data_IF_306288761569
#
_entry.id   IF_306288761569
#
_cell.length_a   1.000
_cell.length_b   1.000
_cell.length_c   1.000
_cell.angle_alpha   90.00
_cell.angle_beta   90.00
_cell.angle_gamma   90.00
#
_symmetry.space_group_name_H-M   'P 1'
#
loop_
_entity.id
_entity.type
_entity.pdbx_description
1 polymer ?
#
# COMPACT_ATOMS: atom_id res chain seq x y z
N UNK A 1 21.02 17.03 13.25
CA UNK A 1 19.97 16.40 13.87
C UNK A 1 19.79 14.84 13.17
N UNK A 2 20.19 13.47 12.96
CA UNK A 2 19.93 12.31 12.45
C UNK A 2 19.07 12.38 11.47
N UNK A 3 18.27 12.20 10.46
CA UNK A 3 16.71 12.05 9.72
C UNK A 3 16.77 11.01 10.42
N UNK A 4 15.95 10.68 11.07
CA UNK A 4 15.16 9.02 11.69
C UNK A 4 14.60 8.66 10.20
N UNK A 5 15.42 7.33 9.78
CA UNK A 5 15.32 6.54 8.42
C UNK A 5 13.77 5.66 8.72
N UNK A 6 13.02 5.96 8.24
CA UNK A 6 11.91 5.26 8.16
C UNK A 6 12.01 3.85 7.73
N UNK A 7 11.23 3.01 9.13
CA UNK A 7 11.47 1.45 8.59
C UNK A 7 10.09 1.33 7.72
N UNK A 8 9.91 0.00 7.34
CA UNK A 8 8.84 -0.76 6.47
C UNK A 8 7.60 -0.79 7.40
N UNK A 9 7.76 -0.57 8.50
CA UNK A 9 6.56 -0.58 9.08
C UNK A 9 6.39 0.43 9.66
N UNK A 10 6.96 1.46 9.83
CA UNK A 10 6.83 3.17 9.95
C UNK A 10 5.44 3.31 8.54
N UNK A 11 6.12 3.17 7.19
CA UNK A 11 5.04 3.15 6.50
C UNK A 11 3.88 2.87 6.08
N UNK A 12 3.82 0.82 6.72
CA UNK A 12 2.56 0.63 6.92
C UNK A 12 1.64 1.21 7.52
N UNK A 13 2.15 1.21 8.94
CA UNK A 13 1.39 2.28 9.65
C UNK A 13 0.97 3.92 9.18
N UNK A 14 1.92 4.70 8.34
CA UNK A 14 1.30 5.88 8.11
C UNK A 14 0.43 5.35 7.04
N UNK A 15 -0.01 4.24 6.10
CA UNK A 15 -0.93 4.02 5.03
C UNK A 15 -2.33 3.59 5.94
N UNK A 16 -2.21 2.99 7.50
CA UNK A 16 -3.22 2.38 7.39
C UNK A 16 -3.42 3.03 9.02
N UNK A 17 -3.01 4.17 9.54
CA UNK A 17 -3.12 4.67 10.51
C UNK A 17 -3.95 6.12 10.16
N UNK A 18 -3.06 6.66 9.56
CA UNK A 18 -3.05 7.99 8.79
C UNK A 18 -4.05 8.44 7.38
N UNK A 19 -3.00 7.74 6.37
CA UNK A 19 -3.68 7.96 4.78
C UNK A 19 -5.05 7.54 4.90
N UNK A 20 -5.05 5.67 5.49
CA UNK A 20 -6.33 4.66 5.55
C UNK A 20 -7.04 4.44 4.28
N UNK A 21 -7.52 5.60 3.76
CA UNK A 21 -8.26 5.52 2.58
C UNK A 21 -6.95 5.25 1.27
N UNK A 22 -7.56 4.34 0.04
CA UNK A 22 -6.53 3.96 -0.94
C UNK A 22 -7.46 4.07 -2.21
N UNK A 23 -6.66 4.41 -3.20
CA UNK A 23 -7.32 3.48 -4.73
C UNK A 23 -6.47 2.31 -5.12
N UNK A 24 -7.21 1.62 -4.75
CA UNK A 24 -6.96 -0.43 -5.54
C UNK A 24 -7.17 0.14 -6.73
N UNK A 25 -6.24 -0.73 -7.49
CA UNK A 25 -6.63 -1.27 -8.81
C UNK A 25 -6.55 -2.27 -9.41
N UNK A 26 -7.47 -3.27 -10.32
CA UNK A 26 -7.22 -4.57 -10.27
C UNK A 26 -7.72 -4.35 -12.26
N UNK A 27 -8.26 -5.48 -13.05
CA UNK A 27 -7.95 -5.71 -14.25
C UNK A 27 -9.46 -5.91 -14.56
N UNK A 28 -10.09 -5.49 -15.37
CA UNK A 28 -11.65 -5.77 -15.69
C UNK A 28 -12.27 -7.14 -16.48
N UNK A 29 -12.85 -7.77 -16.76
CA UNK A 29 -12.93 -8.92 -17.69
C UNK A 29 -13.05 -8.37 -19.10
N UNK A 30 -12.82 -6.72 -19.36
CA UNK A 30 -12.71 -6.19 -20.58
C UNK A 30 -10.91 -6.07 -20.81
N UNK A 31 -10.40 -6.23 -19.29
CA UNK A 31 -9.16 -5.91 -19.66
C UNK A 31 -8.15 -4.68 -19.67
N UNK A 32 -9.49 -4.43 -19.36
CA UNK A 32 -8.87 -2.50 -18.82
C UNK A 32 -8.97 -2.69 -17.33
N UNK A 33 -8.01 -1.37 -16.94
CA UNK A 33 -7.98 -1.25 -15.69
C UNK A 33 -9.40 -0.44 -14.66
N UNK A 34 -9.65 -1.34 -13.50
CA UNK A 34 -10.57 -0.59 -12.97
C UNK A 34 -9.95 -0.14 -11.64
N UNK A 35 -10.81 0.62 -11.14
CA UNK A 35 -10.34 1.46 -9.39
C UNK A 35 -11.64 1.55 -8.60
N UNK A 36 -11.42 1.56 -7.14
CA UNK A 36 -12.08 1.67 -6.22
C UNK A 36 -11.48 2.49 -5.17
N UNK A 37 -11.89 2.51 -4.55
CA UNK A 37 -11.62 3.10 -3.03
C UNK A 37 -11.89 2.11 -2.05
N UNK A 38 -11.01 1.82 -1.27
CA UNK A 38 -11.03 1.11 -0.35
C UNK A 38 -10.18 1.30 1.18
N UNK A 39 -10.22 1.27 2.17
CA UNK A 39 -9.53 1.20 3.26
C UNK A 39 -8.70 0.05 3.69
N UNK A 40 -7.70 0.58 4.13
CA UNK A 40 -6.60 -0.04 4.29
C UNK A 40 -6.51 -0.27 6.17
N UNK A 41 -7.05 -2.24 6.63
CA UNK A 41 -7.75 -1.95 7.62
C UNK A 41 -6.23 -2.46 9.24
N UNK A 42 -5.64 -2.79 8.25
CA UNK A 42 -4.55 -3.42 9.71
C UNK A 42 -3.01 -3.13 8.99
N UNK A 43 -2.32 -3.77 9.55
CA UNK A 43 -0.63 -3.65 9.10
C UNK A 43 -0.56 -4.20 10.59
N UNK A 44 0.90 -5.32 9.57
CA UNK A 44 1.62 -6.58 10.64
C UNK A 44 2.88 -6.82 10.13
N UNK A 45 3.92 -7.30 10.56
CA UNK A 45 4.74 -7.77 10.09
C UNK A 45 4.76 -8.86 8.60
N UNK A 46 3.73 -9.25 8.27
CA UNK A 46 3.44 -9.77 7.06
C UNK A 46 2.82 -9.27 5.87
N UNK A 47 2.06 -8.04 6.81
CA UNK A 47 1.59 -7.14 5.34
C UNK A 47 0.71 -5.85 5.90
N UNK A 48 0.21 -5.75 5.17
CA UNK A 48 -1.15 -4.79 5.00
C UNK A 48 -3.09 -5.56 5.05
N UNK A 49 -3.75 -5.08 5.29
CA UNK A 49 -5.20 -5.99 5.45
C UNK A 49 -5.70 -4.95 4.95
N UNK A 50 -6.75 -5.45 3.73
CA UNK A 50 -8.03 -5.33 3.64
C UNK A 50 -9.18 -6.01 3.33
N UNK A 51 -10.63 -5.06 3.26
CA UNK A 51 -11.53 -6.47 3.20
C UNK A 51 -12.31 -5.79 1.98
N UNK A 52 -13.12 -7.12 1.41
CA UNK A 52 -14.65 -6.93 0.87
C UNK A 52 -15.39 -7.70 0.74
N UNK A 53 -16.86 -7.53 0.35
CA UNK A 53 -17.75 -8.45 0.28
C UNK A 53 -17.79 -9.78 -0.49
N UNK A 54 -18.28 -10.86 -0.71
CA UNK A 54 -18.13 -11.86 -1.46
C UNK A 54 -19.38 -11.41 -2.48
N UNK A 55 -19.50 -11.81 -3.13
CA UNK A 55 -20.05 -11.34 -4.73
C UNK A 55 -19.96 -10.83 -5.48
N UNK A 56 -19.01 -9.40 -4.97
CA UNK A 56 -18.73 -8.23 -5.64
C UNK A 56 -17.81 -8.81 -6.97
N UNK A 57 -17.65 -7.82 -7.84
CA UNK A 57 -17.24 -8.27 -8.75
C UNK A 57 -15.61 -8.18 -8.96
N UNK A 58 -15.06 -6.78 -8.00
CA UNK A 58 -14.00 -6.81 -7.23
C UNK A 58 -13.42 -8.23 -6.27
N UNK A 59 -14.41 -8.43 -5.18
CA UNK A 59 -13.98 -9.83 -5.45
C UNK A 59 -13.56 -10.82 -5.91
N UNK A 60 -14.26 -11.09 -6.99
CA UNK A 60 -13.94 -12.57 -7.90
C UNK A 60 -12.53 -11.76 -8.69
N UNK A 61 -12.10 -10.94 -8.93
CA UNK A 61 -10.74 -9.96 -9.46
C UNK A 61 -10.09 -10.23 -8.55
N UNK A 62 -10.28 -9.99 -7.44
CA UNK A 62 -8.97 -10.39 -6.37
C UNK A 62 -8.74 -11.73 -5.98
N UNK A 63 -9.59 -12.81 -6.19
CA UNK A 63 -9.53 -14.04 -6.14
C UNK A 63 -9.17 -14.97 -7.62
N UNK A 64 -8.80 -14.33 -8.69
CA UNK A 64 -8.81 -14.79 -10.03
C UNK A 64 -7.02 -13.90 -10.45
N UNK A 65 -7.05 -12.78 -10.13
CA UNK A 65 -5.67 -11.96 -10.01
C UNK A 65 -4.53 -12.15 -9.22
N UNK A 66 -4.80 -12.56 -7.94
CA UNK A 66 -3.92 -12.76 -6.97
C UNK A 66 -3.03 -11.52 -6.69
N UNK A 67 -3.30 -10.51 -7.32
CA UNK A 67 -2.43 -9.30 -7.24
C UNK A 67 -2.66 -7.71 -7.06
N UNK A 68 -3.00 -7.31 -7.09
CA UNK A 68 -3.03 -5.38 -6.78
C UNK A 68 -2.27 -4.86 -6.94
N UNK A 69 -2.11 -3.19 -7.36
CA UNK A 69 -1.92 -1.75 -7.48
C UNK A 69 -2.71 -1.16 -6.60
N UNK A 70 -1.95 -0.62 -5.68
CA UNK A 70 -2.91 0.37 -5.12
C UNK A 70 -1.86 1.99 -4.75
N UNK A 71 -2.44 2.79 -4.28
CA UNK A 71 -1.99 4.22 -4.09
C UNK A 71 -3.04 5.20 -2.98
N UNK A 72 -2.28 5.87 -2.66
CA UNK A 72 -2.86 6.40 -1.41
C UNK A 72 -2.26 8.47 -1.27
N UNK A 73 -2.77 9.27 -0.91
CA UNK A 73 -2.52 10.24 -0.38
C UNK A 73 -2.95 11.12 0.61
N UNK A 74 -2.30 12.16 0.96
CA UNK A 74 -2.52 12.71 2.12
C UNK A 74 -1.56 13.95 2.66
N UNK A 75 -1.68 15.04 2.85
CA UNK A 75 -1.03 15.92 3.16
C UNK A 75 0.23 16.17 1.88
N UNK A 76 0.34 15.82 0.85
CA UNK A 76 1.40 15.78 0.13
C UNK A 76 2.44 14.81 0.11
N UNK A 77 1.45 14.07 1.21
CA UNK A 77 2.69 12.51 0.97
C UNK A 77 2.01 11.41 0.19
N UNK A 78 2.33 10.65 -0.46
CA UNK A 78 2.05 9.57 -0.92
C UNK A 78 2.73 8.38 -0.73
N UNK A 79 1.78 7.02 -1.00
CA UNK A 79 2.28 5.70 -0.79
C UNK A 79 1.38 4.67 -2.12
N UNK A 80 2.40 4.03 -2.57
CA UNK A 80 1.99 3.33 -3.74
C UNK A 80 2.95 1.79 -3.21
N UNK A 81 1.54 1.05 -3.35
CA UNK A 81 2.09 -0.67 -3.33
C UNK A 81 1.37 -1.21 -4.35
N UNK A 82 2.40 -2.54 -5.26
CA UNK A 82 2.01 -3.28 -5.95
C UNK A 82 2.20 -4.79 -5.52
N UNK A 83 1.91 -5.66 -5.77
CA UNK A 83 1.73 -7.22 -5.29
C UNK A 83 0.73 -8.32 -4.80
N UNK A 84 1.35 -8.85 -4.64
CA UNK A 84 0.27 -10.48 -4.45
C UNK A 84 -0.34 -10.43 -3.21
N UNK A 85 -1.36 -10.65 -3.29
CA UNK A 85 -2.49 -10.85 -2.29
C UNK A 85 -2.81 -12.22 -1.67
N UNK A 86 -3.70 -12.52 -0.83
CA UNK A 86 -4.11 -13.85 -0.23
C UNK A 86 -5.31 -13.79 0.50
N UNK A 87 -6.39 -14.29 -0.26
CA UNK A 87 -7.80 -14.20 0.82
C UNK A 87 -7.12 -15.08 2.47
N UNK A 88 -7.30 -14.34 3.45
CA UNK A 88 -7.20 -14.95 4.25
C UNK A 88 -8.80 -15.50 5.27
N UNK A 89 -9.74 -15.29 4.46
CA UNK A 89 -11.24 -15.51 4.77
C UNK A 89 -11.81 -14.60 5.73
N UNK A 90 -12.28 -15.36 6.94
CA UNK A 90 -12.28 -14.47 8.69
C UNK A 90 -11.61 -14.26 9.23
N UNK A 91 -10.26 -14.66 9.01
CA UNK A 91 -8.82 -14.71 9.54
C UNK A 91 -9.02 -12.77 10.12
N UNK A 92 -8.33 -12.77 11.15
CA UNK A 92 -8.39 -11.16 11.78
C UNK A 92 -9.66 -9.77 11.25
N UNK A 93 -10.63 -10.90 11.52
CA UNK A 93 -12.46 -10.41 11.03
C UNK A 93 -12.32 -9.54 12.20
N UNK A 94 -12.23 -10.10 13.20
CA UNK A 94 -12.85 -9.78 14.74
C UNK A 94 -11.68 -8.54 15.11
N UNK A 95 -10.34 -8.27 14.78
CA UNK A 95 -9.34 -7.65 14.87
C UNK A 95 -9.32 -6.03 14.09
N UNK A 96 -9.83 -6.63 12.67
CA UNK A 96 -10.50 -5.33 12.15
C UNK A 96 -12.15 -4.46 12.38
N UNK A 97 -12.58 -5.41 12.98
CA UNK A 97 -13.76 -4.35 13.70
C UNK A 97 -13.21 -4.01 14.87
N UNK A 98 -12.66 -4.54 16.01
CA UNK A 98 -12.20 -4.03 16.98
C UNK A 98 -11.51 -2.82 16.71
N UNK A 99 -10.31 -2.58 16.22
CA UNK A 99 -9.60 -1.50 15.50
C UNK A 99 -10.46 -0.34 14.67
N UNK A 100 -11.07 -0.73 13.84
CA UNK A 100 -11.98 -0.15 12.93
C UNK A 100 -13.48 0.27 13.64
N UNK A 101 -13.99 0.91 14.29
CA UNK A 101 -15.23 0.90 15.36
C UNK A 101 -16.70 1.19 14.41
N UNK A 102 -16.44 1.83 13.28
CA UNK A 102 -16.67 2.59 12.40
C UNK A 102 -17.75 1.04 11.59
N UNK A 103 -16.75 0.37 11.48
CA UNK A 103 -17.35 -0.64 10.39
C UNK A 103 -18.83 -1.53 10.95
N UNK A 104 -18.88 -1.67 12.17
CA UNK A 104 -19.76 -2.15 12.94
C UNK A 104 -21.23 -1.59 12.62
N UNK A 105 -21.33 0.03 12.70
CA UNK A 105 -22.10 0.89 11.72
C UNK A 105 -22.89 0.55 10.79
N UNK A 106 -21.87 0.22 9.76
CA UNK A 106 -21.94 -0.14 7.96
C UNK A 106 -22.62 -1.67 8.11
N UNK A 107 -21.67 -2.85 9.08
CA UNK A 107 -21.88 -4.07 8.91
C UNK A 107 -22.69 -4.39 10.65
N UNK A 108 -23.58 -4.04 10.32
CA UNK A 108 -24.08 -4.80 12.08
C UNK A 108 -24.35 -5.95 12.22
N UNK A 109 -24.24 -6.73 13.03
CA UNK A 109 -24.55 -7.80 13.98
C UNK A 109 -23.70 -9.30 12.15
N UNK A 110 -24.83 -10.07 11.95
CA UNK A 110 -24.31 -11.09 11.18
C UNK A 110 -24.07 -10.40 9.94
N UNK A 111 -24.44 -9.78 9.39
CA UNK A 111 -23.99 -8.76 7.82
C UNK A 111 -22.25 -9.21 7.87
N UNK A 112 -21.67 -8.82 8.92
CA UNK A 112 -20.01 -9.27 8.50
C UNK A 112 -19.82 -10.12 8.39
N UNK A 113 -20.71 -11.73 8.40
CA UNK A 113 -20.13 -12.91 7.95
C UNK A 113 -20.22 -12.60 6.05
N UNK A 114 -20.66 -11.62 5.27
CA UNK A 114 -20.08 -11.64 4.11
C UNK A 114 -18.47 -11.13 3.86
N UNK A 115 -18.10 -10.68 4.46
CA UNK A 115 -17.02 -9.81 4.36
C UNK A 115 -15.59 -11.07 4.40
N UNK A 116 -14.63 -11.00 3.54
CA UNK A 116 -13.41 -11.59 3.89
C UNK A 116 -12.30 -10.67 3.93
N UNK A 117 -10.90 -11.02 4.36
CA UNK A 117 -10.08 -10.37 4.45
C UNK A 117 -8.92 -10.61 3.47
N UNK A 118 -8.33 -9.54 2.93
CA UNK A 118 -7.32 -9.69 2.23
C UNK A 118 -5.91 -9.76 2.87
N UNK A 119 -4.47 -10.15 2.03
CA UNK A 119 -3.67 -9.57 2.74
C UNK A 119 -2.28 -9.60 1.48
N UNK A 120 -2.21 -7.97 1.53
CA UNK A 120 -0.93 -8.02 0.60
C UNK A 120 0.51 -8.27 1.35
N UNK A 121 0.65 -9.10 1.07
CA UNK A 121 1.66 -10.39 1.79
C UNK A 121 2.99 -9.55 0.42
N UNK A 122 3.17 -9.85 0.01
CA UNK A 122 4.72 -9.57 -0.93
C UNK A 122 4.02 -8.29 -1.97
N UNK A 123 4.92 -7.44 -1.78
CA UNK A 123 4.72 -6.19 -2.60
C UNK A 123 6.14 -5.52 -2.70
N UNK A 124 5.94 -4.41 -3.73
CA UNK A 124 7.01 -3.48 -3.60
C UNK A 124 6.36 -1.94 -3.72
N UNK A 125 6.85 -1.35 -2.47
CA UNK A 125 6.59 0.14 -2.20
C UNK A 125 7.37 1.30 -2.45
N UNK A 126 6.44 2.43 -2.71
CA UNK A 126 7.28 3.72 -2.91
C UNK A 126 6.70 5.04 -1.78
N UNK A 127 7.54 5.59 -1.51
CA UNK A 127 6.83 6.79 -0.72
C UNK A 127 7.40 8.04 -1.51
N UNK A 128 6.67 8.81 -1.32
CA UNK A 128 7.22 10.04 -1.78
C UNK A 128 6.09 10.63 -0.78
N UNK A 129 7.19 12.20 -0.55
CA UNK A 129 7.08 13.26 0.03
C UNK A 129 7.53 14.40 -0.25
N UNK A 130 6.67 15.67 -0.73
CA UNK A 130 6.68 16.80 -1.37
C UNK A 130 6.07 17.83 -0.09
N UNK A 131 5.41 17.44 1.39
CA UNK A 131 5.65 18.33 2.31
C UNK A 131 6.09 19.63 2.75
N UNK A 132 7.67 19.24 2.28
CA UNK A 132 8.30 20.22 2.06
C UNK A 132 9.35 20.50 0.66
N UNK A 133 9.06 21.58 0.06
CA UNK A 133 9.48 22.00 -1.03
C UNK A 133 10.81 21.73 -1.22
N UNK A 134 11.90 22.28 -0.05
CA UNK A 134 13.00 22.56 0.31
C UNK A 134 14.13 20.95 0.45
N UNK A 135 12.68 19.73 1.04
CA UNK A 135 13.64 18.33 1.16
C UNK A 135 12.07 17.68 0.57
N UNK A 136 12.63 17.26 -0.34
CA UNK A 136 11.60 16.22 -1.04
C UNK A 136 12.22 15.01 -0.90
N UNK A 137 11.61 14.00 -0.22
CA UNK A 137 11.92 12.56 -0.32
C UNK A 137 11.16 11.49 -0.93
N UNK A 138 12.19 10.89 -1.16
CA UNK A 138 11.39 9.51 -2.26
C UNK A 138 12.37 8.32 -1.43
N UNK A 139 11.54 7.56 -1.10
CA UNK A 139 12.42 6.02 -0.60
C UNK A 139 11.60 4.36 -1.59
N UNK A 140 12.11 3.89 -1.53
CA UNK A 140 11.17 2.42 -1.71
C UNK A 140 11.35 1.75 -0.72
N UNK A 141 10.60 0.50 -0.54
CA UNK A 141 10.17 -0.45 0.77
C UNK A 141 9.85 -1.91 -0.36
N UNK A 142 9.97 -2.49 0.34
CA UNK A 142 9.11 -4.00 0.07
C UNK A 142 8.38 -4.98 1.50
N UNK A 143 7.57 -5.77 0.70
CA UNK A 143 7.09 -6.66 1.93
C UNK A 143 7.02 -7.85 1.50
N UNK A 144 7.74 -8.47 2.37
CA UNK A 144 7.71 -10.15 1.97
C UNK A 144 8.79 -10.59 0.80
N UNK A 145 9.43 -9.66 0.81
CA UNK A 145 10.63 -9.69 -0.21
C UNK A 145 12.19 -9.39 0.23
N UNK A 146 13.19 -10.62 -0.49
CA UNK A 146 14.76 -9.82 0.10
C UNK A 146 14.25 -8.08 -0.89
N UNK A 147 14.95 -6.70 -0.04
CA UNK A 147 15.31 -5.73 -0.56
C UNK A 147 15.76 -5.88 -1.86
N UNK A 148 15.26 -4.95 -3.28
CA UNK A 148 15.57 -5.20 -3.82
C UNK A 148 16.74 -3.94 -4.04
N UNK A 149 17.64 -4.25 -4.99
CA UNK A 149 19.19 -3.55 -5.11
C UNK A 149 18.41 -2.37 -5.62
N UNK A 150 18.68 -1.06 -5.02
CA UNK A 150 17.52 -0.01 -5.54
C UNK A 150 17.96 0.10 -7.19
N UNK A 151 16.63 0.22 -7.78
CA UNK A 151 17.05 0.67 -9.43
C UNK A 151 17.15 1.76 -9.30
N UNK A 152 18.43 2.07 -10.74
CA UNK A 152 18.66 3.25 -11.07
C UNK A 152 20.31 4.12 -10.38
N UNK A 153 20.04 4.99 -10.65
CA UNK A 153 21.66 5.73 -10.79
C UNK A 153 21.42 6.80 -8.91
N UNK A 154 22.41 6.36 -8.73
CA UNK A 154 22.50 7.08 -7.40
C UNK A 154 23.99 8.05 -7.60
N UNK A 155 24.32 8.77 -6.85
CA UNK A 155 24.70 9.79 -6.99
C UNK A 155 25.73 8.99 -5.47
N UNK A 156 27.26 8.46 -6.17
CA UNK A 156 27.74 8.07 -5.43
C UNK A 156 29.01 8.65 -4.35
N UNK A 157 29.96 8.28 -3.85
CA UNK A 157 30.82 9.27 -3.00
C UNK A 157 32.14 9.68 -4.13
N UNK A 158 32.44 8.97 -4.84
CA UNK A 158 32.94 9.88 -5.83
C UNK A 158 32.69 11.18 -6.40
N UNK A 159 31.59 11.73 -6.56
CA UNK A 159 30.45 12.68 -7.38
C UNK A 159 31.52 13.74 -6.89
N UNK A 160 32.31 14.41 -7.45
CA UNK A 160 32.58 15.57 -8.10
C UNK A 160 31.40 17.02 -7.79
N UNK A 161 30.29 16.93 -7.88
CA UNK A 161 29.50 17.99 -7.86
C UNK A 161 29.26 18.57 -9.30
N UNK A 162 29.83 18.11 -10.45
CA UNK A 162 29.75 18.58 -11.80
C UNK A 162 28.62 19.14 -12.51
N UNK A 163 27.01 18.48 -11.63
CA UNK A 163 26.23 18.75 -12.78
C UNK A 163 25.89 18.17 -13.63
N UNK A 164 26.45 17.13 -14.38
CA UNK A 164 26.37 16.54 -15.57
C UNK A 164 25.50 15.43 -15.77
N UNK A 165 25.36 14.60 -14.61
CA UNK A 165 24.07 14.04 -14.66
C UNK A 165 22.64 14.95 -14.93
N UNK A 166 22.84 15.79 -14.76
CA UNK A 166 20.82 16.92 -14.49
C UNK A 166 21.07 16.67 -15.87
N UNK A 167 21.59 17.17 -16.95
CA UNK A 167 21.95 17.03 -18.80
C UNK A 167 20.89 15.92 -19.25
N UNK A 168 21.55 14.66 -18.22
CA UNK A 168 21.61 13.59 -19.04
C UNK A 168 20.28 12.56 -18.47
N UNK A 169 19.74 12.70 -17.08
CA UNK A 169 19.03 11.98 -16.23
C UNK A 169 17.61 12.27 -16.71
N UNK A 170 17.32 11.34 -17.32
CA UNK A 170 15.78 10.94 -18.26
C UNK A 170 14.52 11.40 -16.94
#
# INVERSE_FOLDING_TARGET
>A
KGVDVMTKQDYLKLLVEDIHSTTIATIGADGHPQTRVIDMMLSDEQGVYFLTAKGKAFYAQLMEQGYIALSATKNKISISLRGKIKNIGSEKLDEVFEKNTYMQSIYPGDTRSALEVFCLYEADGEYFDISDPAHIVRDSFTIGKAAQEAPGYYVGEGCIGCKLCYSVCP
#
